data_IF_224302179111
#
_entry.id   IF_224302179111
#
_cell.length_a   1.000
_cell.length_b   1.000
_cell.length_c   1.000
_cell.angle_alpha   90.00
_cell.angle_beta   90.00
_cell.angle_gamma   90.00
#
_symmetry.space_group_name_H-M   'P 1'
#
loop_
_entity.id
_entity.type
_entity.pdbx_description
1 polymer ?
#
# COMPACT_ATOMS: atom_id res chain seq x y z
N UNK A 1 29.43 -41.00 -49.39
CA UNK A 1 30.21 -40.90 -48.33
C UNK A 1 29.94 -40.21 -46.96
N UNK A 2 29.81 -41.80 -46.09
CA UNK A 2 31.09 -41.51 -45.35
C UNK A 2 31.32 -40.21 -43.95
N UNK A 3 31.45 -40.71 -42.85
CA UNK A 3 31.69 -41.58 -42.15
C UNK A 3 31.38 -40.44 -40.83
N UNK A 4 30.44 -41.44 -39.89
CA UNK A 4 31.21 -41.99 -38.71
C UNK A 4 31.54 -41.29 -37.43
N UNK A 5 30.53 -41.66 -36.21
CA UNK A 5 31.51 -42.37 -34.71
C UNK A 5 31.81 -42.26 -33.84
N UNK A 6 31.03 -41.95 -32.72
CA UNK A 6 31.33 -42.66 -31.45
C UNK A 6 30.17 -41.97 -30.79
N UNK A 7 29.38 -42.62 -29.91
CA UNK A 7 29.74 -43.28 -29.14
C UNK A 7 29.65 -42.04 -27.41
N UNK A 8 28.72 -42.26 -26.09
CA UNK A 8 28.50 -43.43 -25.43
C UNK A 8 27.38 -43.41 -24.74
N UNK A 9 26.39 -44.14 -24.31
CA UNK A 9 25.55 -44.33 -23.64
C UNK A 9 26.16 -44.95 -21.97
N UNK A 10 25.41 -45.01 -20.51
CA UNK A 10 23.97 -45.77 -20.47
C UNK A 10 23.39 -45.62 -19.20
N UNK A 11 22.40 -46.51 -19.43
CA UNK A 11 21.04 -46.31 -18.65
C UNK A 11 21.40 -47.34 -17.70
N UNK A 12 20.81 -47.12 -15.99
CA UNK A 12 20.56 -47.92 -15.18
C UNK A 12 19.81 -47.50 -14.30
N UNK A 13 18.87 -48.28 -13.98
CA UNK A 13 18.35 -48.50 -12.78
C UNK A 13 18.62 -49.90 -11.85
N UNK A 14 18.19 -49.48 -10.42
CA UNK A 14 18.06 -50.64 -9.60
C UNK A 14 17.54 -49.94 -7.82
N UNK A 15 16.25 -50.10 -7.87
CA UNK A 15 16.51 -51.17 -7.12
C UNK A 15 16.81 -51.26 -5.82
N UNK A 16 16.04 -50.88 -4.28
CA UNK A 16 15.74 -51.13 -3.34
C UNK A 16 15.94 -52.14 -2.51
N UNK A 17 16.59 -52.59 -0.95
CA UNK A 17 15.53 -53.05 -0.18
C UNK A 17 15.98 -52.36 1.16
N UNK A 18 15.06 -52.80 1.91
CA UNK A 18 15.19 -53.00 3.69
C UNK A 18 15.68 -53.04 4.80
N UNK A 19 15.28 -52.34 5.69
CA UNK A 19 15.73 -53.17 7.48
C UNK A 19 15.41 -52.26 8.11
N UNK A 20 14.20 -52.31 8.84
CA UNK A 20 14.35 -52.16 10.53
C UNK A 20 14.86 -52.66 11.30
N UNK A 21 15.22 -52.31 12.79
CA UNK A 21 15.09 -52.16 14.03
C UNK A 21 15.81 -51.70 14.92
N UNK A 22 15.08 -51.55 16.27
CA UNK A 22 15.31 -50.07 16.98
C UNK A 22 16.04 -49.97 18.46
N UNK A 23 16.11 -48.90 18.91
CA UNK A 23 16.32 -48.78 20.07
C UNK A 23 16.19 -47.06 20.59
N UNK A 24 15.01 -46.82 21.60
CA UNK A 24 15.10 -45.72 22.24
C UNK A 24 15.85 -45.97 23.82
N UNK A 25 16.22 -45.62 24.53
CA UNK A 25 15.70 -44.82 25.47
C UNK A 25 16.79 -43.69 26.20
N UNK A 26 15.58 -42.69 26.14
CA UNK A 26 15.99 -41.47 27.16
C UNK A 26 17.38 -40.79 27.54
N UNK A 27 17.51 -39.52 27.24
CA UNK A 27 18.13 -38.79 27.67
C UNK A 27 17.81 -37.63 28.02
N UNK A 28 17.81 -36.44 29.10
CA UNK A 28 17.07 -35.73 29.55
C UNK A 28 16.50 -34.50 29.04
N UNK A 29 15.49 -34.00 29.59
CA UNK A 29 15.05 -32.56 29.18
C UNK A 29 16.27 -31.33 29.72
N UNK A 30 16.12 -30.58 28.35
CA UNK A 30 16.77 -29.39 28.63
C UNK A 30 15.58 -28.92 27.90
N UNK A 31 14.88 -27.60 28.33
CA UNK A 31 14.30 -26.67 29.13
C UNK A 31 13.46 -25.91 27.90
N UNK A 32 12.09 -26.20 27.76
CA UNK A 32 11.13 -25.45 26.87
C UNK A 32 11.44 -24.03 27.16
N UNK A 33 12.12 -23.43 25.87
CA UNK A 33 12.18 -22.17 25.72
C UNK A 33 10.69 -21.43 25.94
N UNK A 34 10.10 -20.71 26.73
CA UNK A 34 9.07 -19.86 26.92
C UNK A 34 8.65 -19.51 25.50
N UNK A 35 6.91 -19.50 24.81
CA UNK A 35 7.09 -18.58 24.16
C UNK A 35 7.29 -17.15 24.65
N UNK A 36 8.35 -16.09 24.62
CA UNK A 36 7.91 -15.01 24.74
C UNK A 36 7.29 -14.45 24.23
N UNK A 37 6.24 -13.12 24.46
CA UNK A 37 5.74 -12.39 24.15
C UNK A 37 4.58 -12.08 23.26
N UNK A 38 3.67 -11.60 23.70
CA UNK A 38 2.34 -10.98 23.00
C UNK A 38 2.66 -10.56 21.68
N UNK A 39 1.89 -10.18 21.11
CA UNK A 39 1.69 -9.50 19.84
C UNK A 39 2.10 -7.95 19.57
N UNK A 40 3.17 -7.86 19.23
CA UNK A 40 3.91 -6.42 19.31
C UNK A 40 2.71 -5.63 18.53
N UNK A 41 2.06 -5.17 19.38
CA UNK A 41 1.05 -3.95 19.11
C UNK A 41 1.62 -2.70 19.31
N UNK A 42 3.49 -2.64 18.87
CA UNK A 42 3.79 -1.37 18.65
C UNK A 42 3.26 -0.56 17.58
N UNK A 43 3.14 0.84 17.51
CA UNK A 43 2.67 1.47 16.12
C UNK A 43 3.53 0.66 15.02
N UNK A 44 2.83 0.31 13.74
CA UNK A 44 3.32 -0.15 12.80
C UNK A 44 3.57 1.19 12.27
N UNK A 45 5.08 1.07 11.52
CA UNK A 45 5.42 2.72 11.07
C UNK A 45 4.28 3.24 10.14
N UNK A 46 3.35 4.35 10.67
CA UNK A 46 2.59 4.80 9.72
C UNK A 46 3.03 5.48 8.80
N UNK A 47 1.59 4.85 7.79
CA UNK A 47 2.30 5.37 6.14
C UNK A 47 1.92 6.83 6.48
N UNK A 48 3.12 7.81 5.95
CA UNK A 48 2.99 8.97 6.00
C UNK A 48 1.49 9.37 5.73
N UNK A 49 0.61 10.07 6.12
CA UNK A 49 -1.01 10.40 4.95
C UNK A 49 -0.65 11.61 4.68
N UNK A 50 -1.09 12.15 3.36
CA UNK A 50 -0.78 13.13 2.74
C UNK A 50 -1.58 14.02 3.03
N UNK A 51 -1.76 14.95 3.58
CA UNK A 51 -2.64 16.07 3.69
C UNK A 51 -2.68 17.24 2.95
N UNK A 52 -4.13 17.77 2.74
CA UNK A 52 -4.39 19.40 1.72
C UNK A 52 -3.36 20.26 2.14
N UNK A 53 -2.36 20.63 3.01
CA UNK A 53 -0.97 21.31 3.00
C UNK A 53 -0.45 20.79 2.52
N UNK A 54 0.35 19.82 2.73
CA UNK A 54 1.09 18.79 1.75
C UNK A 54 0.77 18.71 0.09
N UNK A 55 -0.24 18.46 -0.56
CA UNK A 55 -0.95 18.67 -1.67
C UNK A 55 -0.36 19.80 -1.94
N UNK A 56 -1.15 21.16 -1.04
CA UNK A 56 -0.37 22.69 -1.59
C UNK A 56 0.43 22.93 -1.81
N UNK A 57 1.93 22.58 -1.43
CA UNK A 57 3.07 22.39 -1.71
C UNK A 57 3.50 21.47 -2.52
N UNK A 58 3.39 20.73 -2.76
CA UNK A 58 3.38 19.86 -3.77
C UNK A 58 2.62 20.47 -5.29
N UNK A 59 2.37 20.99 -5.47
CA UNK A 59 1.59 22.17 -6.53
C UNK A 59 2.98 23.83 -6.92
N UNK A 60 3.36 23.83 -5.63
CA UNK A 60 4.03 24.91 -5.83
C UNK A 60 5.07 24.60 -6.36
N UNK A 61 5.66 23.03 -5.43
CA UNK A 61 7.04 22.43 -6.39
C UNK A 61 7.29 22.03 -7.74
N UNK A 62 5.87 21.53 -8.16
CA UNK A 62 5.32 21.84 -10.09
C UNK A 62 5.46 23.30 -10.50
N UNK A 63 5.25 23.93 -10.45
CA UNK A 63 5.32 25.14 -10.38
C UNK A 63 6.63 25.80 -10.38
N UNK A 64 7.46 25.65 -9.67
CA UNK A 64 8.96 26.05 -9.36
C UNK A 64 9.73 25.34 -10.40
N UNK A 65 9.40 24.03 -10.66
CA UNK A 65 10.10 22.88 -11.13
C UNK A 65 10.08 23.66 -12.98
N UNK A 66 8.57 23.57 -13.26
CA UNK A 66 7.86 24.09 -14.69
C UNK A 66 8.85 25.43 -15.07
N UNK A 67 8.76 26.54 -14.28
CA UNK A 67 9.55 27.60 -14.67
C UNK A 67 11.10 27.38 -14.90
N UNK A 68 11.73 26.62 -14.09
CA UNK A 68 13.00 25.98 -14.38
C UNK A 68 12.88 25.17 -15.68
N UNK A 69 12.28 24.96 -16.22
CA UNK A 69 12.14 23.77 -17.54
C UNK A 69 13.06 22.58 -16.89
N UNK A 70 12.85 21.95 -15.38
CA UNK A 70 13.28 20.91 -15.21
C UNK A 70 12.66 19.51 -15.95
N UNK A 71 11.73 19.81 -16.70
CA UNK A 71 11.03 18.70 -17.22
C UNK A 71 11.36 18.74 -18.60
N UNK A 72 11.51 17.85 -19.44
CA UNK A 72 11.65 17.34 -20.80
C UNK A 72 10.25 17.64 -21.58
N UNK A 73 9.98 17.86 -22.82
CA UNK A 73 8.78 18.24 -23.85
C UNK A 73 8.28 16.94 -23.58
N UNK A 74 8.83 15.57 -23.74
CA UNK A 74 8.03 14.39 -23.49
C UNK A 74 7.33 13.97 -22.59
N UNK A 75 7.48 15.17 -21.11
CA UNK A 75 7.21 15.04 -19.44
C UNK A 75 5.72 15.57 -19.61
N UNK A 76 6.15 16.65 -20.15
CA UNK A 76 5.40 17.99 -19.70
C UNK A 76 3.75 18.01 -20.01
N UNK A 77 3.41 17.23 -20.90
CA UNK A 77 2.34 16.95 -21.05
C UNK A 77 1.77 16.01 -19.72
N UNK A 78 2.31 15.10 -19.37
CA UNK A 78 2.04 14.29 -17.79
C UNK A 78 1.97 15.06 -17.03
N UNK A 79 2.70 16.46 -16.83
CA UNK A 79 3.34 16.98 -15.06
C UNK A 79 2.10 17.82 -15.79
N UNK A 80 1.69 18.52 -16.65
CA UNK A 80 0.56 19.45 -16.79
C UNK A 80 -0.88 18.70 -16.44
N UNK A 81 -0.99 17.67 -16.81
CA UNK A 81 -2.65 17.04 -16.80
C UNK A 81 -2.44 16.82 -15.39
N UNK A 82 -1.55 16.00 -14.54
CA UNK A 82 -1.43 15.86 -12.91
C UNK A 82 -1.71 17.08 -12.07
N UNK A 83 -0.70 18.43 -12.55
CA UNK A 83 -0.91 19.77 -12.18
C UNK A 83 -2.35 20.53 -12.32
N UNK A 84 -3.11 19.91 -13.28
CA UNK A 84 -4.58 20.55 -13.49
C UNK A 84 -5.30 19.50 -12.26
N UNK A 85 -5.18 18.41 -12.48
CA UNK A 85 -5.99 17.45 -11.65
C UNK A 85 -5.80 18.01 -9.68
N UNK A 86 -4.51 17.88 -9.68
CA UNK A 86 -4.40 18.67 -8.16
C UNK A 86 -4.76 19.71 -7.93
N UNK A 87 -5.32 21.08 -8.60
CA UNK A 87 -5.34 22.09 -8.57
C UNK A 87 -7.05 22.12 -8.53
N UNK A 88 -7.91 21.42 -9.00
CA UNK A 88 -9.43 20.59 -9.34
C UNK A 88 -9.51 20.57 -8.22
N UNK A 89 -8.73 19.53 -7.43
CA UNK A 89 -9.02 18.71 -6.20
C UNK A 89 -8.97 19.58 -4.94
N UNK A 90 -7.87 20.19 -4.87
CA UNK A 90 -7.59 21.31 -3.78
C UNK A 90 -8.65 21.81 -3.69
N UNK A 91 -9.11 23.04 -4.93
CA UNK A 91 -10.38 23.60 -5.32
C UNK A 91 -11.80 22.96 -4.83
N UNK A 92 -11.98 21.75 -5.20
CA UNK A 92 -12.63 21.08 -4.55
C UNK A 92 -12.77 20.73 -2.90
N UNK A 93 -12.05 20.36 -2.56
CA UNK A 93 -11.63 20.40 -0.74
C UNK A 93 -12.30 21.71 -0.29
N UNK A 94 -11.28 22.87 -0.96
CA UNK A 94 -11.74 24.19 -0.22
C UNK A 94 -12.94 24.45 -0.12
N UNK A 95 -13.86 24.17 -1.73
CA UNK A 95 -15.17 24.33 -1.42
C UNK A 95 -16.00 24.10 -0.29
N UNK A 96 -15.60 22.18 -0.26
CA UNK A 96 -16.20 21.46 0.72
C UNK A 96 -16.26 21.80 2.24
N UNK A 97 -14.92 22.77 2.66
CA UNK A 97 -14.64 23.08 3.98
C UNK A 97 -15.39 24.26 3.87
N UNK A 98 -15.87 25.41 3.05
CA UNK A 98 -16.28 26.13 3.02
C UNK A 98 -17.70 25.94 3.42
N UNK A 99 -18.46 24.93 2.86
CA UNK A 99 -19.95 24.58 2.70
C UNK A 99 -20.04 23.62 4.37
N UNK A 100 -19.27 23.23 4.38
CA UNK A 100 -18.82 22.34 6.02
C UNK A 100 -19.27 23.35 7.31
N UNK A 101 -18.54 24.81 6.88
CA UNK A 101 -18.59 25.87 7.70
C UNK A 101 -19.53 26.43 7.33
N UNK A 102 -20.87 26.61 6.79
CA UNK A 102 -21.53 27.28 6.14
C UNK A 102 -22.74 27.38 7.19
N UNK A 103 -22.80 27.80 8.37
CA UNK A 103 -23.62 27.81 8.86
C UNK A 103 -25.34 27.24 8.95
N UNK A 104 -25.75 27.04 9.56
CA UNK A 104 -27.08 25.92 8.97
C UNK A 104 -28.37 27.91 9.01
N UNK A 105 -28.69 28.07 8.21
CA UNK A 105 -29.69 28.75 9.21
C UNK A 105 -31.09 28.16 9.91
N UNK A 106 -31.08 28.41 11.09
CA UNK A 106 -31.94 27.59 11.79
C UNK A 106 -33.42 28.25 11.01
N UNK A 107 -34.02 27.56 10.53
CA UNK A 107 -35.10 27.18 9.89
C UNK A 107 -35.85 27.40 11.22
N UNK A 108 -36.40 28.76 11.37
CA UNK A 108 -37.14 28.87 12.17
C UNK A 108 -38.20 28.03 12.03
N UNK A 109 -38.47 27.17 13.50
CA UNK A 109 -39.70 26.23 13.61
C UNK A 109 -41.16 27.30 13.57
N UNK A 110 -41.81 25.94 12.34
CA UNK A 110 -43.02 26.66 12.08
C UNK A 110 -43.91 26.17 13.20
N UNK A 111 -44.34 27.01 13.94
CA UNK A 111 -45.01 26.74 15.26
C UNK A 111 -46.12 25.38 15.05
N UNK A 112 -45.99 24.84 15.86
CA UNK A 112 -47.30 23.88 15.92
C UNK A 112 -48.68 24.69 16.54
N UNK A 113 -49.64 24.97 15.45
CA UNK A 113 -50.78 25.09 16.04
C UNK A 113 -51.80 23.65 16.21
N UNK A 114 -51.21 23.45 17.30
CA UNK A 114 -52.40 22.73 18.37
C UNK A 114 -53.32 23.39 18.43
N UNK A 115 -54.77 23.21 18.06
CA UNK A 115 -55.99 23.96 18.62
C UNK A 115 -57.13 24.17 17.45
N UNK A 116 -57.85 22.85 17.44
CA UNK A 116 -59.09 22.23 18.51
C UNK A 116 -60.67 23.46 17.95
N UNK A 117 -60.97 22.76 17.59
CA UNK A 117 -62.67 22.24 17.38
C UNK A 117 -63.36 21.68 16.39
#
# INVERSE_FOLDING_TARGET
>A
MSDGKQAMAPEGTTATPPQAVPVAPNMPSAPTVPPTGAPADGPAPGNPELTVQDLGVLKTIIEVAQSRGAFKANELEAVGKTYTKLETFLTSIQNQQVAAQGNAPAVPAKPATTGDK
#
